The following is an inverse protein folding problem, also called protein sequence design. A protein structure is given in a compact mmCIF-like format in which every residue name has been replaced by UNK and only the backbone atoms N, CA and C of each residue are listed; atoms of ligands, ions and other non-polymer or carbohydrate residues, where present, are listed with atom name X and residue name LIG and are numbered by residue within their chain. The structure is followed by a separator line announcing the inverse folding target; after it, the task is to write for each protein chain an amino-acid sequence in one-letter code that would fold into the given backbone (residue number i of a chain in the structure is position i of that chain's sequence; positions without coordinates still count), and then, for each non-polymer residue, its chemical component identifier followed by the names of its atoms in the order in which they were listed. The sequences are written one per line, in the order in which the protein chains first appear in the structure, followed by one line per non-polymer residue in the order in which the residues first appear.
data_IF_294399076142
#
_entry.id   IF_294399076142
#
_cell.length_a   1.000
_cell.length_b   1.000
_cell.length_c   1.000
_cell.angle_alpha   90.00
_cell.angle_beta   90.00
_cell.angle_gamma   90.00
#
_symmetry.space_group_name_H-M   'P 1'
#
loop_
_entity.id
_entity.type
_entity.pdbx_description
1 polymer ?
#
# COMPACT_ATOMS: atom_id res chain seq x y z
N UNK A 1 3.02 17.38 -5.18
CA UNK A 1 4.54 17.31 -4.92
C UNK A 1 4.71 16.03 -3.35
N UNK A 2 5.10 14.94 -3.68
CA UNK A 2 5.23 14.18 -2.32
C UNK A 2 5.96 14.83 -1.36
N UNK A 3 5.59 15.12 -0.43
CA UNK A 3 6.56 14.95 0.97
C UNK A 3 8.12 14.37 0.99
N UNK A 4 8.78 15.26 0.93
CA UNK A 4 10.06 14.67 1.54
C UNK A 4 10.04 13.84 2.27
N UNK A 5 9.99 12.69 2.32
CA UNK A 5 10.01 11.55 3.72
C UNK A 5 11.71 11.49 4.53
N UNK A 6 11.67 11.65 5.67
CA UNK A 6 13.04 11.43 6.33
C UNK A 6 13.28 9.92 6.17
N UNK A 7 14.20 9.64 6.64
CA UNK A 7 15.23 8.36 6.81
C UNK A 7 14.02 7.50 7.31
N UNK A 8 14.30 7.69 8.68
CA UNK A 8 13.59 7.17 9.62
C UNK A 8 12.01 6.39 8.90
N UNK A 9 11.26 7.21 8.07
CA UNK A 9 10.04 7.46 7.82
C UNK A 9 9.86 5.85 6.71
N UNK A 10 10.67 6.59 5.72
CA UNK A 10 11.18 5.71 4.18
C UNK A 10 11.30 4.27 4.65
N UNK A 11 11.89 3.92 5.75
CA UNK A 11 12.54 2.66 6.30
C UNK A 11 11.80 1.93 7.34
N UNK A 12 10.22 2.69 7.82
CA UNK A 12 9.45 2.00 8.31
C UNK A 12 8.62 1.77 7.17
N UNK A 13 8.13 2.17 6.54
CA UNK A 13 7.35 2.08 4.96
C UNK A 13 7.91 0.85 4.35
N UNK A 14 8.95 0.78 4.15
CA UNK A 14 9.55 -0.05 3.30
C UNK A 14 9.47 -1.34 3.71
N UNK A 15 9.63 -1.68 5.44
CA UNK A 15 9.36 -2.86 6.07
C UNK A 15 7.81 -3.30 5.97
N UNK A 16 6.81 -2.04 6.08
CA UNK A 16 5.54 -2.81 5.53
C UNK A 16 5.42 -2.95 4.51
N UNK A 17 5.88 -2.24 3.46
CA UNK A 17 5.61 -2.71 1.69
C UNK A 17 6.21 -4.30 1.55
N UNK A 18 7.96 -4.61 2.23
CA UNK A 18 8.40 -5.41 2.01
C UNK A 18 7.34 -6.87 2.67
N UNK A 19 6.87 -6.95 3.90
CA UNK A 19 5.83 -7.75 4.31
C UNK A 19 4.85 -8.11 3.70
N UNK A 20 4.01 -6.59 2.58
CA UNK A 20 2.76 -7.15 2.53
C UNK A 20 3.06 -7.80 0.67
N UNK A 21 4.41 -7.68 -0.02
CA UNK A 21 4.56 -8.65 -1.07
C UNK A 21 5.05 -9.63 -0.24
N UNK A 22 5.48 -10.41 0.65
CA UNK A 22 5.32 -11.79 0.63
C UNK A 22 4.31 -12.30 1.00
N UNK A 23 3.26 -11.65 1.75
CA UNK A 23 1.72 -12.42 1.92
C UNK A 23 1.21 -12.37 -0.04
N UNK A 24 1.65 -11.38 -0.92
CA UNK A 24 1.08 -11.28 -2.12
C UNK A 24 1.52 -12.31 -3.29
N UNK A 25 3.00 -12.37 -3.35
CA UNK A 25 3.71 -12.61 -4.48
C UNK A 25 4.02 -14.03 -4.00
N UNK A 26 3.63 -15.21 -3.17
CA UNK A 26 3.17 -16.73 -3.49
C UNK A 26 1.90 -16.98 -3.84
N UNK A 27 0.90 -15.88 -3.39
CA UNK A 27 -0.54 -16.48 -3.93
C UNK A 27 -0.44 -16.10 -5.49
N UNK A 28 0.18 -15.54 -5.99
CA UNK A 28 0.01 -14.98 -7.44
C UNK A 28 0.96 -16.02 -8.19
N UNK A 29 1.91 -16.24 -7.39
CA UNK A 29 3.23 -17.33 -8.28
C UNK A 29 2.40 -18.59 -8.87
N UNK A 30 1.33 -18.80 -9.06
CA UNK A 30 0.78 -19.69 -9.78
C UNK A 30 -0.52 -19.27 -10.32
N UNK A 31 -0.59 -18.14 -10.72
CA UNK A 31 -1.49 -16.98 -11.11
C UNK A 31 -1.17 -16.41 -12.64
N UNK A 32 -1.76 -17.07 -13.88
CA UNK A 32 -1.39 -16.38 -14.88
C UNK A 32 -1.65 -14.91 -15.03
N UNK A 33 -2.62 -14.30 -14.46
CA UNK A 33 -2.93 -13.06 -14.41
C UNK A 33 -2.31 -12.28 -13.16
N UNK A 34 -1.67 -10.99 -14.32
CA UNK A 34 -0.88 -9.94 -13.21
C UNK A 34 -1.66 -9.46 -11.97
N UNK A 35 -0.89 -8.71 -10.86
CA UNK A 35 -2.27 -8.55 -9.96
C UNK A 35 -2.57 -7.01 -9.83
N UNK A 36 -3.51 -6.80 -9.85
CA UNK A 36 -3.99 -5.36 -10.05
C UNK A 36 -2.88 -4.34 -9.05
N UNK A 37 -3.02 -3.31 -9.22
CA UNK A 37 -2.47 -2.27 -8.27
C UNK A 37 -3.33 -2.34 -7.30
N UNK A 38 -4.60 -2.55 -6.99
CA UNK A 38 -5.51 -2.46 -5.68
C UNK A 38 -5.19 -3.65 -5.10
N UNK A 39 -4.48 -4.98 -5.44
CA UNK A 39 -4.09 -5.47 -4.31
C UNK A 39 -3.03 -6.04 -3.93
N UNK A 40 -2.36 -4.80 -4.34
CA UNK A 40 -1.09 -4.34 -3.13
C UNK A 40 -1.17 -3.36 -2.58
N UNK A 41 -2.41 -2.99 -2.73
CA UNK A 41 -3.15 -1.93 -1.59
C UNK A 41 -3.48 -2.70 -0.26
N UNK A 42 -4.42 -3.29 -0.45
CA UNK A 42 -4.91 -4.01 0.56
C UNK A 42 -4.18 -4.58 1.97
N UNK A 43 -3.11 -5.42 1.34
CA UNK A 43 -1.92 -5.53 2.58
C UNK A 43 -1.55 -4.91 3.66
N UNK A 44 -1.09 -3.78 2.61
CA UNK A 44 -0.97 -2.13 3.31
C UNK A 44 -1.30 -1.66 4.31
N UNK A 45 -3.05 -1.79 3.75
CA UNK A 45 -3.67 -1.06 4.83
C UNK A 45 -4.61 -1.87 5.89
N UNK A 46 -4.19 -3.29 5.90
CA UNK A 46 -4.47 -4.42 7.09
C UNK A 46 -3.23 -4.15 8.02
N UNK A 47 -2.16 -3.89 7.82
CA UNK A 47 -0.97 -3.54 8.57
C UNK A 47 -0.91 -2.33 8.63
N UNK A 48 -1.55 -1.66 8.47
CA UNK A 48 -2.03 -0.33 9.03
C UNK A 48 -2.99 -0.54 10.22
N UNK A 49 -4.02 -0.99 10.15
CA UNK A 49 -5.28 -1.10 10.65
C UNK A 49 -4.40 -2.05 12.35
N UNK A 50 -3.52 -2.95 12.14
CA UNK A 50 -3.06 -3.59 12.82
C UNK A 50 -2.19 -2.95 13.73
N UNK A 51 -0.87 -2.34 13.58
CA UNK A 51 -0.05 -1.26 14.02
C UNK A 51 -0.81 -0.16 14.88
N UNK A 52 -2.18 0.39 14.13
CA UNK A 52 -2.64 1.93 14.87
C UNK A 52 -3.53 1.09 16.36
N UNK A 53 -3.88 -0.58 16.25
CA UNK A 53 -4.66 -0.88 17.16
C UNK A 53 -3.92 -1.36 18.76
N UNK A 54 -2.39 -2.09 18.00
CA UNK A 54 -1.34 -1.83 19.08
C UNK A 54 -0.24 -0.82 19.64
N UNK A 55 -0.55 0.44 18.53
CA UNK A 55 0.08 1.86 19.41
C UNK A 55 -0.83 2.23 20.13
N UNK A 56 -1.98 2.03 19.89
CA UNK A 56 -3.04 2.87 20.61
C UNK A 56 -3.07 1.66 22.28
N UNK A 57 -3.12 0.39 22.00
CA UNK A 57 -2.84 -0.18 23.56
C UNK A 57 -1.59 0.35 24.38
N UNK A 58 -0.33 0.56 23.67
CA UNK A 58 0.62 0.96 24.09
C UNK A 58 1.01 2.01 24.18
N UNK A 59 0.11 3.03 24.22
CA UNK A 59 0.02 4.30 24.21
C UNK A 59 1.29 5.24 23.49
N UNK A 60 1.84 4.86 22.50
CA UNK A 60 2.63 5.13 20.93
C UNK A 60 2.18 5.71 19.92
N UNK A 61 0.61 6.15 19.87
CA UNK A 61 0.46 7.02 18.73
C UNK A 61 1.14 8.00 18.21
N UNK A 62 1.67 8.62 18.74
CA UNK A 62 2.64 9.72 18.21
C UNK A 62 3.56 9.20 16.88
N UNK A 63 4.32 8.16 17.67
CA UNK A 63 5.23 7.06 16.45
C UNK A 63 4.28 6.44 15.18
N UNK A 64 3.06 6.54 15.46
CA UNK A 64 2.62 5.45 14.39
C UNK A 64 2.32 6.72 13.14
N UNK A 65 1.85 8.36 13.57
CA UNK A 65 1.32 8.97 13.22
C UNK A 65 2.61 9.39 12.58
N UNK A 66 3.71 9.22 12.92
CA UNK A 66 4.84 9.89 12.25
C UNK A 66 5.32 8.59 11.20
N UNK A 67 4.96 7.40 11.01
CA UNK A 67 5.15 7.00 9.65
C UNK A 67 3.95 6.67 8.80
N UNK A 68 2.95 6.59 9.66
CA UNK A 68 1.69 6.15 8.35
C UNK A 68 1.24 7.39 8.29
N UNK A 69 1.20 8.59 8.67
CA UNK A 69 0.34 9.83 7.86
C UNK A 69 1.38 10.10 6.68
N UNK A 70 2.72 9.49 6.16
CA UNK A 70 2.91 10.14 4.76
C UNK A 70 2.57 9.18 3.39
N UNK A 71 2.17 7.84 4.40
CA UNK A 71 1.48 6.59 3.34
C UNK A 71 0.12 7.09 3.33
N UNK A 72 -0.70 7.44 4.04
CA UNK A 72 -2.40 8.71 3.91
C UNK A 72 -2.54 9.49 2.96
N UNK A 73 -1.38 10.47 3.41
CA UNK A 73 -1.21 11.75 2.12
C UNK A 73 -1.02 10.78 0.89
N UNK A 74 -0.19 9.97 0.84
CA UNK A 74 0.44 9.39 -0.82
C UNK A 74 -1.43 8.86 -1.22
N UNK A 75 -2.14 8.14 -0.42
CA UNK A 75 -3.42 7.08 -1.10
C UNK A 75 -4.52 8.55 -1.10
N UNK A 76 -4.33 9.59 -0.64
CA UNK A 76 -5.25 10.50 -0.56
C UNK A 76 -4.93 11.84 -1.91
N UNK A 77 -3.63 11.72 -2.48
CA UNK A 77 -3.36 12.49 -3.20
C UNK A 77 -4.10 12.30 -4.71
N UNK A 78 -4.78 12.80 -5.81
CA UNK A 78 -4.61 13.02 -6.72
C UNK A 78 -3.77 11.77 -7.58
N UNK A 79 -2.61 11.93 -7.83
CA UNK A 79 -1.53 11.14 -8.20
C UNK A 79 -2.01 10.02 -8.23
N UNK A 80 -2.43 9.84 -7.07
CA UNK A 80 -2.49 8.15 -6.68
C UNK A 80 -4.03 7.36 -6.87
N UNK A 81 -4.89 8.25 -7.01
CA UNK A 81 -6.09 8.01 -7.56
C UNK A 81 -6.01 8.01 -9.22
N UNK A 82 -5.20 8.33 -9.55
CA UNK A 82 -5.17 8.79 -11.03
C UNK A 82 -4.13 7.39 -11.22
N UNK A 83 -3.46 6.93 -10.49
CA UNK A 83 -2.50 5.76 -10.94
C UNK A 83 -3.16 4.49 -10.57
N UNK A 84 -4.24 4.56 -10.11
CA UNK A 84 -4.97 3.70 -9.54
C UNK A 84 -6.19 3.39 -10.73
N UNK A 85 -6.91 4.66 -10.95
CA UNK A 85 -7.30 4.47 -12.11
C UNK A 85 -6.92 4.03 -13.72
N UNK A 86 -5.98 4.74 -13.89
CA UNK A 86 -4.99 3.95 -14.84
C UNK A 86 -4.70 2.14 -15.31
N UNK A 87 -4.38 2.07 -13.77
CA UNK A 87 -4.02 0.83 -14.06
C UNK A 87 -5.30 -0.92 -13.76
N UNK A 88 -6.74 0.42 -13.62
CA UNK A 88 -7.85 -0.50 -13.57
C UNK A 88 -8.13 -0.64 -15.34
N UNK A 89 -8.18 0.33 -16.32
CA UNK A 89 -8.03 0.40 -17.48
C UNK A 89 -7.07 -0.73 -18.10
N UNK A 90 -6.26 -1.06 -17.85
CA UNK A 90 -5.26 -2.37 -18.57
C UNK A 90 -6.14 -3.62 -18.18
N UNK A 91 -7.03 -3.60 -17.06
CA UNK A 91 -7.76 -4.92 -17.07
C UNK A 91 -9.26 -5.01 -17.90
N UNK A 92 -9.42 -3.87 -18.03
CA UNK A 92 -11.08 -3.53 -19.05
C UNK A 92 -10.77 -3.91 -20.52
N UNK A 93 -9.56 -3.72 -21.18
CA UNK A 93 -9.37 -3.99 -22.19
C UNK A 93 -8.92 -5.19 -22.89
N UNK A 94 -8.23 -6.20 -21.50
CA UNK A 94 -7.96 -7.70 -21.84
C UNK A 94 -9.14 -8.66 -21.76
N UNK A 95 -10.53 -7.79 -21.17
CA UNK A 95 -11.51 -8.91 -21.30
C UNK A 95 -12.46 -8.44 -22.69
N UNK A 96 -12.09 -7.81 -23.55
CA UNK A 96 -12.45 -7.76 -24.73
C UNK A 96 -11.54 -8.29 -25.60
N UNK A 97 -10.97 -8.74 -25.51
CA UNK A 97 -9.91 -9.45 -26.36
C UNK A 97 -9.98 -10.84 -26.67
N UNK A 98 -11.13 -11.60 -26.56
CA UNK A 98 -10.92 -12.91 -27.02
C UNK A 98 -12.13 -13.32 -26.96
#
# INVERSE_FOLDING_TARGET
MFPKLNSKVKKGLLRFFVLSARQIIPRLWCSTTAPSKVLWMEPMNILMRYEEMRTEDENKYPGFCAIWQPWVQIQTSQRFRDWIISGTHDLQQSQYLD
#
